data_IF_999733237064
#
_entry.id   IF_999733237064
#
_cell.length_a   1.000
_cell.length_b   1.000
_cell.length_c   1.000
_cell.angle_alpha   90.00
_cell.angle_beta   90.00
_cell.angle_gamma   90.00
#
_symmetry.space_group_name_H-M   'P 1'
#
loop_
_entity.id
_entity.type
_entity.pdbx_description
1 polymer ?
#
# COMPACT_ATOMS: atom_id res chain seq x y z
N UNK A 1 48.20 -21.48 54.81
CA UNK A 1 48.91 -22.37 53.94
C UNK A 1 48.19 -23.93 53.14
N UNK A 2 48.66 -23.47 51.89
CA UNK A 2 48.30 -23.94 50.56
C UNK A 2 47.79 -25.37 50.57
N UNK A 3 46.81 -25.88 49.64
CA UNK A 3 46.43 -27.06 48.84
C UNK A 3 44.77 -27.43 48.55
N UNK A 4 43.97 -27.27 48.28
CA UNK A 4 43.81 -27.32 46.12
C UNK A 4 43.52 -28.65 46.05
N UNK A 5 42.01 -29.04 45.55
CA UNK A 5 41.59 -29.49 44.38
C UNK A 5 41.60 -31.07 44.11
N UNK A 6 40.48 -31.49 44.10
CA UNK A 6 39.57 -31.65 43.08
C UNK A 6 38.62 -32.56 43.18
N UNK A 7 37.21 -32.52 42.80
CA UNK A 7 36.59 -33.29 42.66
C UNK A 7 36.08 -33.85 40.77
N UNK A 8 36.13 -35.00 40.63
CA UNK A 8 35.37 -36.14 40.05
C UNK A 8 34.66 -35.76 38.55
N UNK A 9 34.53 -36.40 37.50
CA UNK A 9 33.57 -36.97 36.95
C UNK A 9 33.21 -36.14 35.68
N UNK A 10 33.88 -37.18 34.99
CA UNK A 10 32.91 -38.17 33.98
C UNK A 10 31.73 -37.12 33.33
N UNK A 11 31.67 -36.35 32.09
CA UNK A 11 30.30 -36.31 31.55
C UNK A 11 30.33 -37.06 29.76
N UNK A 12 29.60 -37.60 29.75
CA UNK A 12 28.60 -38.12 28.62
C UNK A 12 28.73 -37.09 27.24
N UNK A 13 29.68 -38.03 26.22
CA UNK A 13 29.45 -37.43 24.91
C UNK A 13 27.73 -37.64 24.00
N UNK A 14 27.55 -36.47 23.86
CA UNK A 14 26.30 -35.36 23.21
C UNK A 14 26.98 -35.36 21.47
N UNK A 15 26.16 -35.22 20.40
CA UNK A 15 26.68 -35.60 19.03
C UNK A 15 26.46 -33.59 18.67
N UNK A 16 27.10 -33.52 17.64
CA UNK A 16 27.30 -32.00 17.47
C UNK A 16 26.33 -31.49 16.96
N UNK A 17 26.18 -30.34 17.49
CA UNK A 17 25.37 -29.24 16.67
C UNK A 17 24.83 -29.37 14.99
N UNK A 18 24.30 -29.60 14.37
CA UNK A 18 24.12 -29.32 13.03
C UNK A 18 24.16 -27.91 12.77
N UNK A 19 25.20 -27.14 12.51
CA UNK A 19 25.57 -25.92 12.31
C UNK A 19 23.91 -25.24 11.15
N UNK A 20 23.32 -24.47 12.13
CA UNK A 20 22.30 -23.34 11.43
C UNK A 20 22.82 -22.94 9.77
N UNK A 21 21.38 -23.26 9.30
CA UNK A 21 21.34 -23.13 8.00
C UNK A 21 21.28 -21.45 7.87
N UNK A 22 21.98 -20.73 7.72
CA UNK A 22 21.48 -19.18 7.30
C UNK A 22 20.15 -19.18 6.82
N UNK A 23 19.35 -18.49 7.10
CA UNK A 23 18.23 -18.35 7.09
C UNK A 23 18.33 -16.78 5.58
N UNK A 24 17.82 -16.98 4.88
CA UNK A 24 18.26 -16.25 3.77
C UNK A 24 18.59 -14.93 3.79
N UNK A 25 18.91 -13.86 3.44
CA UNK A 25 19.13 -12.46 3.64
C UNK A 25 17.46 -12.33 3.60
N UNK A 26 17.02 -11.72 4.41
CA UNK A 26 15.29 -11.16 4.36
C UNK A 26 16.36 -9.80 3.55
N UNK A 27 15.39 -9.65 2.52
CA UNK A 27 15.51 -8.54 0.93
C UNK A 27 14.85 -7.47 2.04
N UNK A 28 15.56 -7.28 3.20
CA UNK A 28 15.38 -5.84 3.55
C UNK A 28 15.86 -4.79 2.98
N UNK A 29 16.05 -4.47 1.98
CA UNK A 29 16.45 -3.21 1.35
C UNK A 29 16.09 -2.55 0.15
N UNK A 30 15.59 -1.68 0.60
CA UNK A 30 15.06 -0.69 -0.35
C UNK A 30 15.19 -0.93 -2.03
N UNK A 31 15.17 -1.37 -2.64
CA UNK A 31 14.82 -0.82 -4.20
C UNK A 31 14.17 0.51 -3.81
N UNK A 32 14.93 1.60 -4.51
CA UNK A 32 13.77 3.03 -4.87
C UNK A 32 13.30 2.33 -5.93
N UNK A 33 11.83 2.16 -5.87
CA UNK A 33 10.94 1.97 -6.97
C UNK A 33 10.99 2.88 -8.18
N UNK A 34 11.34 2.09 -8.97
CA UNK A 34 11.73 3.06 -10.36
C UNK A 34 10.05 3.45 -10.23
N UNK A 35 9.84 4.71 -10.97
CA UNK A 35 8.42 5.48 -11.07
C UNK A 35 8.62 4.96 -12.71
N UNK A 36 7.09 4.18 -12.99
CA UNK A 36 6.93 4.13 -14.49
C UNK A 36 6.90 5.90 -15.52
N UNK A 37 7.82 6.01 -16.29
CA UNK A 37 7.55 7.07 -17.19
C UNK A 37 6.57 6.85 -17.57
N UNK A 38 6.01 8.31 -17.41
CA UNK A 38 4.45 8.32 -18.28
C UNK A 38 4.76 9.87 -19.24
N UNK A 39 3.87 9.92 -20.54
CA UNK A 39 3.72 11.14 -20.79
C UNK A 39 2.44 12.20 -20.00
N UNK A 40 2.54 13.33 -20.97
CA UNK A 40 2.48 15.03 -20.17
C UNK A 40 0.51 14.26 -19.89
N UNK A 41 0.03 13.59 -20.97
CA UNK A 41 -1.86 13.61 -20.98
C UNK A 41 -1.64 12.31 -21.15
N UNK A 42 -3.15 12.24 -20.35
CA UNK A 42 -3.51 10.54 -20.43
C UNK A 42 -5.11 10.68 -20.55
N UNK A 43 -5.80 9.79 -21.83
CA UNK A 43 -7.27 10.17 -22.26
C UNK A 43 -7.99 8.10 -21.33
N UNK A 44 -7.11 7.56 -21.25
CA UNK A 44 -7.79 6.04 -20.68
C UNK A 44 -6.89 5.80 -19.19
N UNK A 45 -6.79 5.47 -18.21
CA UNK A 45 -6.53 5.43 -16.97
C UNK A 45 -6.98 3.44 -17.11
N UNK A 46 -6.08 2.49 -16.57
CA UNK A 46 -7.09 1.01 -15.63
C UNK A 46 -6.22 1.31 -14.24
N UNK A 47 -7.66 0.87 -13.43
CA UNK A 47 -7.46 1.21 -12.06
C UNK A 47 -8.26 0.41 -11.40
N UNK A 48 -8.73 0.96 -9.66
CA UNK A 48 -9.65 0.62 -9.20
C UNK A 48 -10.73 2.03 -8.50
N UNK A 49 -11.48 1.88 -8.67
CA UNK A 49 -12.40 2.81 -8.47
C UNK A 49 -12.64 2.96 -6.88
N UNK A 50 -12.31 4.44 -6.22
CA UNK A 50 -12.75 4.76 -5.09
C UNK A 50 -13.69 5.93 -4.75
N UNK A 51 -15.13 5.26 -4.14
CA UNK A 51 -15.96 6.18 -3.63
C UNK A 51 -15.77 6.72 -2.40
N UNK A 52 -17.08 7.88 -2.17
CA UNK A 52 -16.60 8.48 -0.43
C UNK A 52 -16.31 7.94 0.18
N UNK A 53 -17.06 6.54 0.43
CA UNK A 53 -17.10 5.80 1.61
C UNK A 53 -15.45 5.18 1.87
N UNK A 54 -15.24 4.57 0.84
CA UNK A 54 -13.75 3.80 1.05
C UNK A 54 -12.74 5.24 1.41
N UNK A 55 -12.99 6.21 0.74
CA UNK A 55 -12.52 7.74 0.96
C UNK A 55 -12.51 8.02 2.80
N UNK A 56 -13.53 7.71 3.15
CA UNK A 56 -13.76 8.18 4.18
C UNK A 56 -13.45 6.97 5.52
N UNK A 57 -13.36 5.62 5.11
CA UNK A 57 -12.70 4.88 5.78
C UNK A 57 -11.00 4.67 6.28
N UNK A 58 -10.39 5.30 4.82
CA UNK A 58 -9.16 5.57 4.69
C UNK A 58 -8.49 6.89 5.55
N UNK A 59 -9.73 7.96 5.34
CA UNK A 59 -9.30 9.18 5.99
C UNK A 59 -9.22 9.13 7.53
N UNK A 60 -10.57 8.45 7.63
CA UNK A 60 -10.45 8.08 9.50
C UNK A 60 -9.04 7.07 9.97
N UNK A 61 -8.84 6.32 9.45
CA UNK A 61 -7.65 5.44 9.62
C UNK A 61 -6.50 6.75 9.65
N UNK A 62 -6.40 7.22 8.80
CA UNK A 62 -4.94 8.32 8.80
C UNK A 62 -5.52 9.61 9.63
N UNK A 63 -6.53 9.99 9.69
CA UNK A 63 -6.99 10.89 10.76
C UNK A 63 -6.18 10.61 12.58
N UNK A 64 -7.38 8.97 12.36
CA UNK A 64 -6.78 8.83 13.50
C UNK A 64 -4.99 8.51 14.12
N UNK A 65 -4.29 8.45 13.08
CA UNK A 65 -2.88 7.84 13.10
C UNK A 65 -2.12 9.19 13.15
N UNK A 66 -2.85 9.95 12.31
CA UNK A 66 -1.81 11.57 12.50
C UNK A 66 -2.55 12.24 13.68
N UNK A 67 -3.82 12.50 14.47
CA UNK A 67 -4.31 13.09 15.42
C UNK A 67 -5.48 12.30 16.27
N UNK A 68 -4.43 11.26 17.03
CA UNK A 68 -5.92 10.33 17.72
C UNK A 68 -6.61 11.15 18.81
N UNK A 69 -5.85 12.04 19.47
CA UNK A 69 -6.69 12.82 20.22
C UNK A 69 -7.79 13.94 19.90
N UNK A 70 -7.15 14.34 18.89
CA UNK A 70 -8.77 14.99 18.22
C UNK A 70 -9.80 13.97 17.58
N UNK A 71 -9.83 13.01 16.60
CA UNK A 71 -10.54 11.96 16.82
C UNK A 71 -11.44 11.63 17.20
N UNK A 72 -11.04 11.63 18.43
CA UNK A 72 -11.63 10.88 19.63
C UNK A 72 -13.06 11.67 19.97
N UNK A 73 -13.00 12.94 20.10
CA UNK A 73 -13.52 14.52 20.71
C UNK A 73 -14.55 14.77 19.43
N UNK A 74 -14.54 14.51 17.74
CA UNK A 74 -15.18 14.60 16.93
C UNK A 74 -16.17 13.58 16.72
N UNK A 75 -17.69 13.81 16.42
CA UNK A 75 -18.76 13.38 16.28
C UNK A 75 -18.51 12.73 14.62
N UNK A 76 -18.99 11.30 14.21
CA UNK A 76 -18.54 11.26 12.83
C UNK A 76 -18.95 12.20 11.97
N UNK A 77 -19.72 13.25 12.11
CA UNK A 77 -20.31 14.02 11.17
C UNK A 77 -19.11 15.40 10.83
N UNK A 78 -18.18 15.90 12.03
CA UNK A 78 -17.21 16.38 11.71
C UNK A 78 -15.99 15.72 11.71
N UNK A 79 -15.65 14.69 12.12
CA UNK A 79 -14.68 13.81 11.39
C UNK A 79 -15.52 13.50 9.85
N UNK A 80 -16.03 12.87 9.22
CA UNK A 80 -16.40 13.69 8.32
C UNK A 80 -16.28 15.00 6.98
N UNK A 81 -16.33 15.75 7.46
CA UNK A 81 -15.89 17.11 6.84
C UNK A 81 -14.29 17.02 6.76
N UNK A 82 -13.77 17.02 7.98
CA UNK A 82 -12.44 16.98 8.61
C UNK A 82 -11.74 16.12 7.24
N UNK A 83 -12.08 15.32 7.31
CA UNK A 83 -11.80 14.57 5.69
C UNK A 83 -11.82 14.66 4.52
N UNK A 84 -12.97 15.00 4.31
CA UNK A 84 -13.43 16.14 2.85
C UNK A 84 -12.70 17.51 3.24
N UNK A 85 -12.01 18.08 3.57
CA UNK A 85 -11.17 19.46 4.32
C UNK A 85 -9.27 18.54 3.46
N UNK A 86 -9.30 17.81 4.19
CA UNK A 86 -8.10 16.57 3.95
C UNK A 86 -8.09 15.56 3.16
N UNK A 87 -9.26 15.41 2.19
CA UNK A 87 -9.00 14.56 0.93
C UNK A 87 -7.91 14.48 0.06
N UNK A 88 -6.93 15.44 -0.25
CA UNK A 88 -5.86 15.23 -0.80
C UNK A 88 -4.64 14.24 0.21
N UNK A 89 -4.81 14.44 1.46
CA UNK A 89 -3.67 13.80 1.73
C UNK A 89 -3.99 12.64 2.34
N UNK A 90 -5.49 12.47 2.12
CA UNK A 90 -6.69 10.64 2.22
C UNK A 90 -5.39 9.78 1.40
N UNK A 91 -6.07 10.79 -0.20
CA UNK A 91 -6.00 9.95 -1.48
C UNK A 91 -4.06 9.62 -1.63
N UNK A 92 -3.88 10.46 -1.42
CA UNK A 92 -1.92 10.19 -0.88
C UNK A 92 -2.05 9.10 -0.06
N UNK A 93 -2.60 9.26 1.23
CA UNK A 93 -2.14 7.96 1.96
C UNK A 93 -2.77 6.79 1.34
N UNK A 94 -4.00 6.63 0.87
CA UNK A 94 -4.40 5.70 -0.08
C UNK A 94 -3.45 5.10 -1.04
N UNK A 95 -2.92 5.62 -1.82
CA UNK A 95 -2.16 4.94 -3.11
C UNK A 95 -0.62 4.77 -2.19
N UNK A 96 -0.13 5.52 -1.26
CA UNK A 96 0.77 5.35 -0.21
C UNK A 96 0.75 3.79 0.43
N UNK A 97 -0.53 3.19 1.20
CA UNK A 97 -0.41 2.21 1.95
C UNK A 97 -1.12 0.81 0.03
N UNK A 98 -1.37 1.12 -0.42
CA UNK A 98 -1.82 0.20 -1.89
C UNK A 98 0.15 -0.78 -2.19
N UNK A 99 0.40 0.72 -2.29
CA UNK A 99 2.00 0.49 -2.78
C UNK A 99 2.81 0.17 -1.87
N UNK A 100 2.70 0.01 -0.61
CA UNK A 100 3.57 -0.74 0.76
C UNK A 100 2.91 -1.72 0.69
N UNK A 101 1.36 -2.32 0.71
CA UNK A 101 1.06 -3.83 0.49
C UNK A 101 1.49 -4.55 -0.60
N UNK A 102 1.14 -3.86 -1.76
CA UNK A 102 1.69 -4.68 -3.05
C UNK A 102 2.71 -4.23 -4.05
N UNK A 103 3.77 -4.65 -3.78
CA UNK A 103 5.14 -3.86 -3.89
C UNK A 103 5.28 -4.15 -5.52
N UNK A 104 5.04 -5.34 -5.83
CA UNK A 104 4.81 -5.44 -7.09
C UNK A 104 4.06 -4.72 -8.27
N UNK A 105 2.97 -4.14 -7.70
CA UNK A 105 2.20 -2.82 -8.70
C UNK A 105 3.38 -1.78 -9.20
N UNK A 106 3.54 -1.47 -10.36
CA UNK A 106 4.03 -0.56 -10.77
C UNK A 106 3.53 0.74 -10.12
N UNK A 107 4.48 1.50 -9.64
CA UNK A 107 4.67 3.27 -9.20
C UNK A 107 4.82 3.87 -10.33
N UNK A 108 3.02 4.73 -10.20
CA UNK A 108 3.18 6.02 -11.14
C UNK A 108 2.80 7.51 -10.39
N UNK A 109 3.54 8.36 -11.37
CA UNK A 109 3.13 9.61 -10.62
C UNK A 109 1.79 10.10 -10.92
N UNK A 110 1.24 9.88 -11.91
CA UNK A 110 -0.43 10.13 -11.66
C UNK A 110 -0.58 8.74 -11.04
N UNK A 111 -0.81 8.85 -10.17
CA UNK A 111 -1.33 7.36 -9.36
C UNK A 111 -2.68 7.50 -8.92
N UNK A 112 -2.97 8.68 -8.94
CA UNK A 112 -4.88 8.88 -8.46
C UNK A 112 -5.71 10.08 -9.04
N UNK A 113 -6.48 10.04 -9.98
CA UNK A 113 -7.27 10.95 -10.65
C UNK A 113 -8.56 11.10 -10.36
N UNK A 114 -9.14 11.89 -10.60
CA UNK A 114 -10.60 12.28 -10.31
C UNK A 114 -11.14 12.11 -12.10
N UNK A 115 -12.49 10.94 -11.11
CA UNK A 115 -13.09 10.29 -12.17
C UNK A 115 -14.61 11.54 -12.51
N UNK A 116 -15.34 11.85 -11.50
CA UNK A 116 -16.80 12.14 -11.57
C UNK A 116 -16.16 13.17 -10.30
N UNK A 117 -16.14 14.35 -10.57
CA UNK A 117 -16.25 15.77 -9.78
C UNK A 117 -17.83 15.78 -8.94
N UNK A 118 -19.18 15.67 -8.96
CA UNK A 118 -19.91 15.65 -8.65
C UNK A 118 -20.50 14.63 -8.01
N UNK A 119 -20.16 13.16 -8.60
CA UNK A 119 -20.22 12.14 -7.72
C UNK A 119 -18.69 12.00 -6.59
N UNK A 120 -18.00 12.51 -6.24
CA UNK A 120 -16.39 12.47 -5.53
C UNK A 120 -15.63 10.78 -5.96
N UNK A 121 -16.14 10.68 -7.27
CA UNK A 121 -15.27 9.53 -7.72
C UNK A 121 -13.84 9.75 -8.07
N UNK A 122 -13.19 9.13 -7.02
CA UNK A 122 -11.56 8.34 -7.76
C UNK A 122 -11.34 7.21 -8.35
N UNK A 123 -9.86 7.73 -8.79
CA UNK A 123 -9.35 6.10 -9.74
C UNK A 123 -7.83 6.29 -8.97
N UNK A 124 -7.63 5.16 -8.20
CA UNK A 124 -6.52 4.54 -8.15
C UNK A 124 -5.94 4.16 -9.40
N UNK A 125 -4.72 4.73 -10.00
CA UNK A 125 -4.23 4.34 -11.43
C UNK A 125 -3.07 3.63 -10.92
N UNK A 126 -3.19 2.30 -11.67
CA UNK A 126 -2.18 1.44 -12.01
C UNK A 126 -1.50 1.04 -13.12
N UNK A 127 -2.28 2.13 -14.20
CA UNK A 127 -1.83 2.23 -15.45
C UNK A 127 -2.44 3.00 -16.03
N UNK A 128 -1.69 3.17 -17.46
CA UNK A 128 -2.30 4.76 -18.22
C UNK A 128 -1.61 4.49 -19.35
N UNK A 129 -2.48 5.42 -20.37
CA UNK A 129 -1.84 5.31 -21.75
C UNK A 129 -0.85 6.10 -22.52
N UNK A 130 -0.36 7.32 -21.67
CA UNK A 130 0.14 8.42 -22.10
C UNK A 130 1.59 8.27 -22.38
N UNK A 131 2.13 6.70 -22.52
CA UNK A 131 3.11 6.59 -23.06
C UNK A 131 3.50 5.26 -23.29
N UNK A 132 4.27 4.84 -24.10
CA UNK A 132 4.46 3.21 -24.33
C UNK A 132 4.49 2.65 -23.53
N UNK A 133 5.99 3.07 -22.06
CA UNK A 133 5.85 2.52 -21.03
C UNK A 133 5.59 2.31 -19.81
N UNK A 134 4.06 3.32 -19.58
CA UNK A 134 3.35 3.50 -18.68
C UNK A 134 1.93 2.27 -19.50
N UNK A 135 1.91 2.41 -20.72
CA UNK A 135 0.93 1.59 -21.60
C UNK A 135 1.37 0.06 -21.66
N UNK A 136 2.65 -0.09 -21.39
CA UNK A 136 2.99 -1.59 -21.44
C UNK A 136 3.44 -2.45 -20.07
N UNK A 137 3.03 -1.74 -19.18
CA UNK A 137 3.49 -1.98 -17.90
C UNK A 137 2.60 -3.28 -17.49
N UNK A 138 3.04 -4.32 -16.66
CA UNK A 138 2.60 -5.07 -16.46
C UNK A 138 2.15 -5.06 -14.56
N UNK A 139 0.58 -5.86 -14.86
CA UNK A 139 0.19 -5.57 -13.44
C UNK A 139 -0.90 -6.94 -13.56
N UNK A 140 -0.33 -7.63 -12.35
CA UNK A 140 -0.85 -8.98 -12.24
C UNK A 140 -2.27 -8.46 -11.70
N UNK A 141 -2.85 -9.41 -12.00
CA UNK A 141 -4.39 -10.05 -11.52
C UNK A 141 -4.66 -10.11 -10.20
N UNK A 142 -3.72 -10.85 -9.62
CA UNK A 142 -3.31 -11.38 -8.10
C UNK A 142 -2.98 -10.12 -7.32
N UNK A 143 -2.41 -8.94 -7.88
CA UNK A 143 -1.97 -7.58 -7.39
C UNK A 143 -2.95 -6.71 -7.20
N UNK A 144 -3.66 -6.56 -8.37
CA UNK A 144 -4.85 -5.86 -7.92
C UNK A 144 -6.35 -6.67 -7.34
N UNK A 145 -6.55 -7.72 -6.93
CA UNK A 145 -7.41 -8.63 -6.53
C UNK A 145 -7.33 -8.39 -5.46
N UNK A 146 -5.81 -8.45 -4.70
CA UNK A 146 -4.92 -7.93 -2.91
C UNK A 146 -5.48 -6.78 -2.61
N UNK A 147 -5.25 -5.53 -4.28
CA UNK A 147 -5.43 -4.57 -3.88
C UNK A 147 -7.07 -4.30 -3.49
N UNK A 148 -8.38 -4.39 -4.22
CA UNK A 148 -9.13 -4.38 -3.91
C UNK A 148 -9.74 -5.04 -2.83
N UNK A 149 -9.46 -6.22 -2.00
CA UNK A 149 -9.46 -6.78 -0.99
C UNK A 149 -8.97 -5.92 0.11
N UNK A 150 -7.38 -5.54 0.23
CA UNK A 150 -6.81 -4.66 0.95
C UNK A 150 -7.96 -2.93 1.41
N UNK A 151 -8.51 -2.62 0.08
CA UNK A 151 -8.97 -1.58 0.47
C UNK A 151 -10.61 -1.77 0.91
N UNK A 152 -10.98 -2.70 0.97
CA UNK A 152 -12.33 -3.20 1.62
C UNK A 152 -13.66 -3.08 0.45
N UNK A 153 -12.94 -3.24 -1.22
CA UNK A 153 -13.88 -3.04 -2.07
C UNK A 153 -14.56 -4.74 -2.68
N UNK A 154 -14.75 -5.47 -2.10
CA UNK A 154 -15.29 -6.88 -2.28
C UNK A 154 -16.68 -6.98 -2.95
N UNK A 155 -17.55 -5.61 -3.51
CA UNK A 155 -18.16 -5.81 -4.55
C UNK A 155 -17.85 -6.08 -5.84
N UNK A 156 -18.64 -7.83 -6.73
CA UNK A 156 -18.73 -7.79 -7.85
C UNK A 156 -18.44 -6.69 -8.77
N UNK A 157 -19.24 -5.68 -8.54
CA UNK A 157 -18.85 -4.43 -9.31
C UNK A 157 -17.94 -3.91 -9.81
N UNK A 158 -17.22 -3.68 -8.19
CA UNK A 158 -15.69 -3.19 -8.10
C UNK A 158 -14.37 -3.93 -8.35
N UNK A 159 -14.65 -4.02 -9.72
CA UNK A 159 -13.07 -4.51 -10.54
C UNK A 159 -12.43 -3.56 -11.09
N UNK A 160 -10.72 -3.50 -11.10
CA UNK A 160 -10.16 -2.93 -12.20
C UNK A 160 -10.38 -2.86 -13.76
N UNK A 161 -10.67 -1.92 -14.07
CA UNK A 161 -10.66 -1.96 -15.53
C UNK A 161 -10.20 -0.20 -16.32
N UNK A 162 -10.25 -0.26 -18.02
CA UNK A 162 -10.03 0.79 -17.82
C UNK A 162 -11.31 2.21 -17.70
N UNK A 163 -10.81 3.14 -17.24
CA UNK A 163 -11.70 4.61 -17.65
C UNK A 163 -11.58 5.13 -18.27
N UNK A 164 -12.38 6.26 -19.00
CA UNK A 164 -11.93 6.95 -19.93
C UNK A 164 -11.76 8.42 -18.57
N UNK A 165 -10.40 8.98 -18.82
CA UNK A 165 -10.44 10.40 -17.71
C UNK A 165 -9.68 11.46 -18.91
N UNK A 166 -9.49 12.31 -18.35
CA UNK A 166 -9.10 13.29 -19.00
C UNK A 166 -8.37 14.29 -17.53
N UNK A 167 -6.87 14.16 -18.31
CA UNK A 167 -5.91 14.45 -17.36
C UNK A 167 -4.96 15.62 -18.42
N UNK A 168 -4.74 16.59 -18.13
CA UNK A 168 -3.73 17.52 -18.94
C UNK A 168 -2.49 17.82 -18.21
#
# INVERSE_FOLDING_TARGET
MSNIAAQLASGTFAPPTEAGTPAPPSEALSVRRKIIPQGRTANRAYGIMLDEETLYRWGSKLYQEVRPRQSARLSEKELRDEIEDTLPATLMYVAREVYGAFPTIPRLRRNIVLLNPVQGTWLLVLKDNSSPAAFNVEVRSADVQGAITFLGLEDEHRRAKWYKVRVE
#
